data_IF_054532309940
#
_entry.id   IF_054532309940
#
_cell.length_a   1.000
_cell.length_b   1.000
_cell.length_c   1.000
_cell.angle_alpha   90.00
_cell.angle_beta   90.00
_cell.angle_gamma   90.00
#
_symmetry.space_group_name_H-M   'P 1'
#
loop_
_entity.id
_entity.type
_entity.pdbx_description
1 polymer ?
#
# COMPACT_ATOMS: atom_id res chain seq x y z
N UNK A 1 -3.29 -15.73 -24.03
CA UNK A 1 -3.23 -15.74 -22.60
C UNK A 1 -2.61 -14.30 -22.03
N UNK A 2 -3.30 -13.75 -21.79
CA UNK A 2 -2.83 -12.61 -20.59
C UNK A 2 -3.58 -12.72 -19.87
N UNK A 3 -3.20 -13.20 -18.61
CA UNK A 3 -3.93 -13.27 -17.42
C UNK A 3 -3.79 -12.26 -16.50
N UNK A 4 -4.33 -10.75 -16.90
CA UNK A 4 -4.51 -10.19 -16.33
C UNK A 4 -5.56 -10.68 -14.95
N UNK A 5 -5.23 -11.01 -14.16
CA UNK A 5 -5.91 -11.74 -12.92
C UNK A 5 -5.48 -9.93 -11.90
N UNK A 6 -6.55 -9.82 -11.93
CA UNK A 6 -6.73 -7.82 -11.42
C UNK A 6 -6.24 -8.28 -10.58
N UNK A 7 -5.78 -8.01 -9.27
CA UNK A 7 -5.34 -7.67 -8.08
C UNK A 7 -6.69 -7.35 -7.05
N UNK A 8 -7.07 -8.08 -7.04
CA UNK A 8 -8.57 -7.73 -6.20
C UNK A 8 -8.15 -8.31 -4.64
N UNK A 9 -7.42 -7.33 -3.61
CA UNK A 9 -7.38 -7.35 -2.27
C UNK A 9 -8.90 -7.73 -1.86
N UNK A 10 -9.01 -8.38 -0.87
CA UNK A 10 -9.99 -8.87 -0.16
C UNK A 10 -9.47 -7.49 1.36
N UNK A 11 -10.31 -6.31 1.02
CA UNK A 11 -9.48 -5.29 2.07
C UNK A 11 -10.32 -5.72 3.23
N UNK A 12 -11.53 -6.54 3.50
CA UNK A 12 -12.20 -6.32 4.44
C UNK A 12 -11.46 -7.32 5.58
N UNK A 13 -10.67 -8.39 4.88
CA UNK A 13 -10.27 -9.70 6.18
C UNK A 13 -8.99 -9.01 6.64
N UNK A 14 -8.58 -7.37 6.36
CA UNK A 14 -7.40 -6.84 7.08
C UNK A 14 -6.32 -7.36 7.29
N UNK A 15 -5.28 -7.25 6.67
CA UNK A 15 -4.04 -7.65 6.44
C UNK A 15 -3.27 -7.36 5.10
N UNK A 16 -3.63 -7.11 4.48
CA UNK A 16 -2.91 -6.57 2.95
C UNK A 16 -1.63 -5.90 3.31
N UNK A 17 -0.38 -6.39 3.10
CA UNK A 17 0.90 -6.10 3.32
C UNK A 17 1.43 -6.02 1.71
N UNK A 18 1.69 -4.60 1.28
CA UNK A 18 2.83 -5.19 -0.04
C UNK A 18 4.24 -4.14 0.30
N UNK A 19 5.18 -4.58 -0.46
CA UNK A 19 6.13 -3.95 -0.57
C UNK A 19 5.96 -2.34 -1.21
N UNK A 20 6.98 -1.50 -0.50
CA UNK A 20 7.10 -0.16 -1.43
C UNK A 20 7.48 0.05 -2.80
N UNK A 21 7.75 -1.06 -3.59
CA UNK A 21 7.83 -1.11 -5.05
C UNK A 21 6.45 -1.66 -5.64
N UNK A 22 5.79 -2.38 -4.67
CA UNK A 22 4.27 -3.33 -5.32
C UNK A 22 3.23 -2.46 -5.11
N UNK A 23 3.50 -0.92 -3.90
CA UNK A 23 2.75 0.00 -3.68
C UNK A 23 2.84 0.93 -5.00
N UNK A 24 4.29 1.27 -5.32
CA UNK A 24 4.40 2.41 -6.22
C UNK A 24 3.94 1.80 -7.59
N UNK A 25 3.61 0.79 -7.88
CA UNK A 25 2.94 0.04 -9.30
C UNK A 25 1.45 -0.02 -9.24
N UNK A 26 1.23 0.02 -8.20
CA UNK A 26 -0.85 0.30 -7.52
C UNK A 26 -1.24 1.23 -7.77
N UNK A 27 -0.21 2.55 -7.49
CA UNK A 27 -0.83 4.01 -7.37
C UNK A 27 -0.24 4.80 -9.09
N UNK A 28 0.43 4.11 -9.67
CA UNK A 28 0.84 4.50 -11.08
C UNK A 28 2.14 5.31 -10.63
N UNK A 29 3.17 5.26 -9.65
CA UNK A 29 4.41 5.34 -9.71
C UNK A 29 5.46 4.75 -9.87
N UNK A 30 5.36 3.71 -10.42
CA UNK A 30 6.29 2.42 -11.56
C UNK A 30 7.81 3.26 -11.62
N UNK A 31 7.28 4.04 -12.17
CA UNK A 31 8.79 4.68 -12.25
C UNK A 31 9.27 5.64 -11.91
N UNK A 32 8.90 6.18 -10.69
CA UNK A 32 8.93 7.13 -9.37
C UNK A 32 8.78 6.53 -8.35
N UNK A 33 10.09 5.29 -7.61
CA UNK A 33 9.48 4.60 -6.37
C UNK A 33 10.04 5.43 -5.04
N UNK A 34 10.96 6.71 -5.36
CA UNK A 34 11.81 7.31 -4.55
C UNK A 34 10.70 8.37 -3.70
N UNK A 35 9.26 8.74 -4.04
CA UNK A 35 7.91 9.58 -3.86
C UNK A 35 7.37 8.36 -2.85
N UNK A 36 7.32 7.37 -3.10
CA UNK A 36 6.71 6.39 -1.82
C UNK A 36 7.72 6.25 -0.80
N UNK A 37 8.91 6.33 -0.91
CA UNK A 37 10.26 6.38 0.01
C UNK A 37 10.01 7.33 1.10
N UNK A 38 9.73 8.44 0.05
CA UNK A 38 9.60 9.92 0.79
C UNK A 38 8.37 10.04 1.99
N UNK A 39 7.16 9.30 1.08
CA UNK A 39 6.02 9.30 2.35
C UNK A 39 6.14 8.43 3.46
N UNK A 40 7.10 7.25 3.07
CA UNK A 40 7.50 5.91 4.53
C UNK A 40 8.03 6.81 5.19
N UNK A 41 8.93 7.62 4.66
CA UNK A 41 10.30 8.67 5.77
C UNK A 41 9.43 9.35 6.46
N UNK A 42 7.75 10.49 5.76
CA UNK A 42 7.59 10.78 6.36
C UNK A 42 6.92 10.49 7.52
N UNK A 43 6.21 9.20 7.58
CA UNK A 43 4.92 8.75 7.95
C UNK A 43 3.57 9.40 7.62
N UNK A 44 4.38 9.88 6.53
CA UNK A 44 2.68 10.41 5.69
C UNK A 44 2.08 8.92 5.16
N UNK A 45 2.23 7.37 4.83
CA UNK A 45 1.43 6.51 4.69
C UNK A 45 1.59 4.99 5.54
N UNK A 46 0.71 4.46 6.53
CA UNK A 46 1.06 3.76 6.93
C UNK A 46 1.56 2.30 6.67
N UNK A 47 2.49 2.26 7.87
CA UNK A 47 3.65 1.23 7.24
C UNK A 47 3.67 0.08 8.43
N UNK A 48 4.40 -1.01 8.19
CA UNK A 48 4.49 -2.05 8.96
C UNK A 48 5.90 -2.80 8.99
N UNK A 49 6.92 -3.15 9.89
CA UNK A 49 8.04 -3.71 9.91
C UNK A 49 7.82 -5.28 10.63
N UNK A 50 8.38 -6.17 8.93
CA UNK A 50 7.57 -7.53 9.40
C UNK A 50 9.21 -8.36 8.54
N UNK A 51 9.27 -9.11 9.53
CA UNK A 51 10.72 -9.85 9.33
C UNK A 51 12.25 -8.92 8.90
N UNK A 52 11.90 -7.78 9.43
CA UNK A 52 12.75 -6.65 9.03
C UNK A 52 12.66 -5.92 7.60
N UNK A 53 11.54 -5.88 7.03
CA UNK A 53 11.26 -5.84 5.93
C UNK A 53 9.96 -4.47 6.06
N UNK A 54 10.00 -2.98 5.31
CA UNK A 54 8.98 -2.38 5.90
C UNK A 54 8.07 -2.58 4.63
N UNK A 55 6.43 -2.54 5.09
CA UNK A 55 5.46 -3.43 4.03
C UNK A 55 4.27 -2.05 4.41
N UNK A 56 3.80 -1.96 2.91
CA UNK A 56 3.22 -0.50 2.65
C UNK A 56 1.63 -1.23 3.59
N UNK A 57 0.78 -0.76 4.73
CA UNK A 57 -0.80 -1.47 5.25
C UNK A 57 -1.81 -1.13 4.55
N UNK A 58 -2.20 -1.65 3.69
CA UNK A 58 -3.32 -1.25 2.43
C UNK A 58 -4.54 -1.26 3.39
N UNK A 59 -4.85 -1.85 4.14
CA UNK A 59 -6.06 -2.01 5.13
C UNK A 59 -5.88 -0.91 5.83
N UNK A 60 -5.23 -0.30 6.21
CA UNK A 60 -4.74 1.20 7.19
C UNK A 60 -4.78 1.82 5.93
N UNK A 61 -4.30 1.54 5.07
CA UNK A 61 -4.71 2.91 4.29
C UNK A 61 -6.04 3.39 3.72
N UNK A 62 -6.66 2.31 3.61
CA UNK A 62 -8.36 2.13 3.60
C UNK A 62 -8.82 3.17 4.41
N UNK A 63 -8.90 3.17 5.30
CA UNK A 63 -8.99 3.46 6.56
C UNK A 63 -9.24 5.15 6.85
N UNK A 64 -7.70 5.72 6.56
CA UNK A 64 -7.52 6.97 6.47
C UNK A 64 -8.46 7.58 5.31
N UNK A 65 -8.63 7.07 4.42
CA UNK A 65 -9.38 7.19 3.40
C UNK A 65 -11.20 7.41 3.40
N UNK A 66 -11.20 6.76 4.08
CA UNK A 66 -12.61 6.92 4.50
C UNK A 66 -12.95 8.04 5.54
N UNK A 67 -13.81 9.17 4.78
CA UNK A 67 -14.17 10.25 5.60
C UNK A 67 -15.30 9.88 6.70
N UNK A 68 -15.19 9.94 7.78
CA UNK A 68 -15.51 10.01 9.18
C UNK A 68 -17.26 9.91 9.04
N UNK A 69 -17.96 9.24 8.85
CA UNK A 69 -19.50 8.53 8.81
C UNK A 69 -19.84 9.05 10.09
N UNK A 70 -20.10 10.65 10.38
CA UNK A 70 -20.31 11.36 11.55
C UNK A 70 -21.76 12.03 10.88
#
# INVERSE_FOLDING_TARGET
MNDESGFSPDLLAGGYYVTPQRFAQLVGLKDRPAIVQGWIDEGAIPTRRLGGQVLVDLGALLLMTQPDQA
#
